data_IF_202226086305
#
_entry.id   IF_202226086305
#
_cell.length_a   1.000
_cell.length_b   1.000
_cell.length_c   1.000
_cell.angle_alpha   90.00
_cell.angle_beta   90.00
_cell.angle_gamma   90.00
#
_symmetry.space_group_name_H-M   'P 1'
#
loop_
_entity.id
_entity.type
_entity.pdbx_description
1 polymer ?
#
# COMPACT_ATOMS: atom_id res chain seq x y z
N UNK A 1 -22.10 8.25 -2.52
CA UNK A 1 -20.44 8.09 -2.75
C UNK A 1 -20.05 6.42 -2.78
N UNK A 2 -21.13 5.56 -2.17
CA UNK A 2 -20.83 4.30 -1.99
C UNK A 2 -20.69 3.51 -3.47
N UNK A 3 -22.16 3.98 -4.31
CA UNK A 3 -22.32 3.77 -5.39
C UNK A 3 -21.25 4.03 -6.88
N UNK A 4 -20.45 4.97 -6.38
CA UNK A 4 -19.23 5.25 -6.86
C UNK A 4 -18.17 4.58 -6.83
N UNK A 5 -17.62 4.41 -5.49
CA UNK A 5 -16.84 3.59 -4.61
C UNK A 5 -17.10 1.80 -5.15
N UNK A 6 -18.03 1.29 -5.31
CA UNK A 6 -18.16 -0.24 -6.29
C UNK A 6 -18.03 0.05 -7.64
N UNK A 7 -18.33 1.10 -8.46
CA UNK A 7 -17.85 1.03 -9.74
C UNK A 7 -16.42 1.10 -9.80
N UNK A 8 -15.91 1.92 -9.39
CA UNK A 8 -14.43 1.94 -9.10
C UNK A 8 -13.68 0.22 -8.98
N UNK A 9 -14.35 -0.37 -7.97
CA UNK A 9 -13.75 -1.92 -7.79
C UNK A 9 -13.89 -2.72 -8.90
N UNK A 10 -15.08 -2.81 -10.08
CA UNK A 10 -15.05 -3.50 -10.88
C UNK A 10 -14.18 -2.78 -12.41
N UNK A 11 -13.83 -1.53 -12.23
CA UNK A 11 -13.00 -0.82 -13.06
C UNK A 11 -11.87 -1.33 -13.45
N UNK A 12 -11.31 -1.18 -14.82
CA UNK A 12 -9.87 -1.57 -15.16
C UNK A 12 -8.66 -0.57 -14.22
N UNK A 13 -7.63 -1.73 -13.46
CA UNK A 13 -7.01 -0.35 -13.05
C UNK A 13 -5.97 0.63 -14.01
N UNK A 14 -6.67 1.95 -13.97
CA UNK A 14 -5.83 2.66 -15.12
C UNK A 14 -5.72 4.17 -14.33
N UNK A 15 -5.04 5.32 -15.24
CA UNK A 15 -4.95 6.69 -14.79
C UNK A 15 -6.08 7.07 -14.46
N UNK A 16 -7.35 6.69 -14.95
CA UNK A 16 -8.85 7.35 -14.94
C UNK A 16 -9.18 6.78 -13.91
N UNK A 17 -8.86 5.57 -13.46
CA UNK A 17 -9.51 5.03 -12.17
C UNK A 17 -9.14 5.30 -11.12
N UNK A 18 -7.34 5.96 -11.12
CA UNK A 18 -6.74 6.45 -9.99
C UNK A 18 -7.63 7.59 -9.83
N UNK A 19 -7.36 8.93 -10.88
CA UNK A 19 -7.97 10.26 -10.88
C UNK A 19 -9.41 10.33 -10.71
N UNK A 20 -10.57 9.64 -10.76
CA UNK A 20 -11.77 9.25 -9.83
C UNK A 20 -11.45 8.56 -8.34
N UNK A 21 -10.89 8.08 -8.16
CA UNK A 21 -10.50 7.32 -6.74
C UNK A 21 -10.37 8.73 -5.78
N UNK A 22 -8.78 9.61 -6.51
CA UNK A 22 -8.61 10.63 -5.99
C UNK A 22 -9.85 11.62 -5.19
N UNK A 23 -10.32 12.12 -6.60
CA UNK A 23 -11.79 12.82 -6.75
C UNK A 23 -12.89 12.06 -5.60
N UNK A 24 -12.73 10.81 -5.73
CA UNK A 24 -13.91 9.89 -4.46
C UNK A 24 -13.56 10.79 -2.71
N UNK A 25 -12.24 10.11 -2.63
CA UNK A 25 -11.47 11.24 -1.62
C UNK A 25 -11.13 12.07 -0.96
N UNK A 26 -11.07 13.18 -1.81
CA UNK A 26 -11.21 14.31 -1.59
C UNK A 26 -12.84 14.72 -1.53
N UNK A 27 -13.74 14.43 -2.35
CA UNK A 27 -15.12 14.99 -1.88
C UNK A 27 -15.75 13.69 -0.50
N UNK A 28 -14.94 12.74 -0.30
CA UNK A 28 -15.35 12.56 1.00
C UNK A 28 -15.37 13.67 2.24
N UNK A 29 -13.68 13.64 2.36
CA UNK A 29 -13.07 14.78 3.03
C UNK A 29 -13.90 16.17 3.22
N UNK A 30 -14.20 16.68 1.84
CA UNK A 30 -14.64 17.41 1.66
C UNK A 30 -16.37 17.88 2.36
N UNK A 31 -16.96 16.61 2.63
CA UNK A 31 -18.36 16.51 2.98
C UNK A 31 -18.40 16.42 4.31
N UNK A 32 -17.14 15.92 4.99
CA UNK A 32 -17.24 15.33 6.58
C UNK A 32 -16.88 16.47 7.76
N UNK A 33 -16.81 17.46 7.25
CA UNK A 33 -16.93 18.27 8.10
C UNK A 33 -15.96 18.60 8.82
N UNK A 34 -14.57 17.55 8.62
CA UNK A 34 -13.50 17.40 9.22
C UNK A 34 -12.69 18.40 9.00
N UNK A 35 -11.57 18.98 9.81
CA UNK A 35 -10.92 20.02 8.99
C UNK A 35 -10.01 19.69 7.96
N UNK A 36 -10.49 20.51 6.89
CA UNK A 36 -9.96 19.90 5.85
C UNK A 36 -8.53 20.68 5.66
N UNK A 37 -7.44 20.28 5.78
CA UNK A 37 -6.13 20.89 5.72
C UNK A 37 -5.32 21.53 4.19
N UNK A 38 -6.25 20.84 3.39
CA UNK A 38 -5.76 20.61 2.16
C UNK A 38 -6.48 21.13 0.77
N UNK A 39 -8.21 20.95 1.07
CA UNK A 39 -8.69 22.55 -0.31
C UNK A 39 -8.46 23.81 0.08
N UNK A 40 -7.55 24.11 1.02
CA UNK A 40 -7.02 25.53 1.46
C UNK A 40 -5.77 25.73 0.78
N UNK A 41 -4.81 23.94 0.97
CA UNK A 41 -3.78 24.56 0.19
C UNK A 41 -3.72 24.47 -1.49
N UNK A 42 -4.44 23.68 -1.79
CA UNK A 42 -4.53 24.11 -3.45
C UNK A 42 -5.37 24.74 -3.75
N UNK A 43 -5.82 25.82 -3.33
CA UNK A 43 -6.55 27.07 -3.74
C UNK A 43 -5.16 28.12 -4.21
N UNK A 44 -3.85 27.90 -3.35
CA UNK A 44 -3.23 29.36 -3.15
C UNK A 44 -1.59 28.84 -4.21
N UNK A 45 -1.56 27.47 -4.83
CA UNK A 45 0.01 27.22 -5.53
C UNK A 45 -1.12 27.46 -7.08
N UNK A 46 0.02 28.49 -7.06
CA UNK A 46 -0.02 28.92 -8.63
C UNK A 46 0.96 28.09 -9.29
N UNK A 47 0.82 27.88 -10.62
CA UNK A 47 1.34 26.36 -11.28
C UNK A 47 2.74 26.43 -11.05
N UNK A 48 3.71 27.77 -10.72
CA UNK A 48 5.27 27.59 -10.71
C UNK A 48 5.46 27.06 -9.20
N UNK A 49 4.80 27.15 -7.96
CA UNK A 49 5.27 26.59 -6.39
C UNK A 49 4.92 24.72 -6.18
N UNK A 50 4.45 24.25 -7.09
CA UNK A 50 5.00 22.95 -7.02
C UNK A 50 6.13 22.89 -6.50
N UNK A 51 7.03 23.24 -7.21
CA UNK A 51 8.52 23.38 -6.62
C UNK A 51 9.01 23.33 -4.92
N UNK A 52 8.01 23.49 -3.90
CA UNK A 52 7.80 23.86 -3.01
C UNK A 52 7.37 23.23 -1.57
N UNK A 53 6.63 22.03 -2.37
CA UNK A 53 6.38 20.60 -1.47
C UNK A 53 7.15 20.99 -0.32
N UNK A 54 7.23 21.57 0.73
CA UNK A 54 8.20 21.48 2.06
C UNK A 54 7.22 20.24 2.92
N UNK A 55 7.94 18.89 2.95
CA UNK A 55 7.33 17.58 3.42
C UNK A 55 8.04 18.54 4.86
N UNK A 56 7.07 18.92 5.68
CA UNK A 56 7.08 18.89 6.99
C UNK A 56 7.96 18.44 7.71
N UNK A 57 9.58 19.14 8.32
CA UNK A 57 10.61 18.35 9.31
C UNK A 57 10.17 17.50 10.59
N UNK A 58 8.93 17.82 11.00
CA UNK A 58 8.52 16.59 11.75
C UNK A 58 7.41 15.33 11.13
N UNK A 59 7.47 15.64 9.65
CA UNK A 59 6.47 14.09 8.98
C UNK A 59 8.12 13.71 8.61
N UNK A 60 9.18 14.20 8.22
CA UNK A 60 10.38 13.76 7.62
C UNK A 60 10.77 13.09 9.16
N UNK A 61 10.89 13.96 10.08
CA UNK A 61 11.40 12.82 11.09
C UNK A 61 10.96 11.71 11.87
N UNK A 62 9.54 11.69 11.55
CA UNK A 62 8.73 10.88 11.79
C UNK A 62 8.84 9.42 10.77
N UNK A 63 8.92 9.88 9.66
CA UNK A 63 9.20 8.89 8.88
C UNK A 63 10.51 7.99 9.14
N UNK A 64 11.72 9.27 9.98
CA UNK A 64 12.89 8.55 9.83
C UNK A 64 12.74 7.49 10.97
N UNK A 65 12.45 7.99 12.18
CA UNK A 65 11.71 7.30 13.24
C UNK A 65 11.41 5.86 12.73
N UNK A 66 10.35 5.94 11.62
CA UNK A 66 9.65 4.43 11.54
C UNK A 66 10.61 3.39 10.89
N UNK A 67 11.54 3.78 9.88
CA UNK A 67 12.19 3.52 8.72
C UNK A 67 13.58 2.92 10.08
N UNK A 68 13.91 3.60 10.88
CA UNK A 68 14.99 3.36 11.93
C UNK A 68 14.92 2.05 12.55
N UNK A 69 13.14 1.59 13.13
CA UNK A 69 12.99 0.64 13.73
C UNK A 69 12.92 -0.78 12.65
N UNK A 70 12.94 -0.40 11.70
CA UNK A 70 12.97 -1.64 10.97
C UNK A 70 15.00 -1.95 10.83
N UNK A 71 15.67 -1.31 10.98
CA UNK A 71 17.08 -1.59 10.93
C UNK A 71 17.56 -2.09 9.73
N UNK A 72 17.14 -1.26 8.53
CA UNK A 72 17.22 -1.82 7.49
C UNK A 72 17.89 -0.81 6.60
N UNK A 73 19.08 -1.18 6.11
CA UNK A 73 19.90 -0.33 5.30
C UNK A 73 19.38 -0.38 3.77
N UNK A 74 18.80 -1.19 3.28
CA UNK A 74 17.89 -0.98 1.82
C UNK A 74 16.87 0.01 2.17
N UNK A 75 15.99 0.41 3.22
CA UNK A 75 14.91 1.38 3.36
C UNK A 75 15.41 2.61 2.24
N UNK A 76 14.54 2.59 1.80
CA UNK A 76 14.53 4.12 0.57
C UNK A 76 15.02 5.33 1.24
N UNK A 77 15.57 5.90 1.34
CA UNK A 77 16.09 7.74 1.51
C UNK A 77 14.76 8.63 1.52
N UNK A 78 14.36 9.27 2.95
CA UNK A 78 13.34 9.78 2.69
C UNK A 78 13.77 10.82 1.55
N UNK A 79 13.42 11.53 0.76
CA UNK A 79 14.02 12.91 0.29
C UNK A 79 13.73 14.33 1.06
N UNK A 80 14.31 15.32 1.04
CA UNK A 80 13.90 16.42 1.98
C UNK A 80 13.36 17.11 1.22
N UNK A 81 12.60 16.97 -0.24
CA UNK A 81 11.89 17.40 -1.03
C UNK A 81 11.99 16.83 -2.30
N UNK A 82 10.83 16.54 -3.05
CA UNK A 82 10.56 16.68 -4.09
C UNK A 82 11.35 17.74 -5.42
N UNK A 83 12.20 16.70 -5.95
CA UNK A 83 12.94 18.02 -7.24
C UNK A 83 12.27 18.75 -8.04
N UNK A 84 12.47 19.74 -8.34
CA UNK A 84 11.91 20.65 -9.47
C UNK A 84 12.12 20.31 -11.00
N UNK A 85 11.48 19.85 -11.52
CA UNK A 85 11.00 19.15 -12.75
C UNK A 85 10.45 20.20 -13.66
N UNK A 86 11.28 19.93 -15.06
CA UNK A 86 11.02 21.03 -16.31
C UNK A 86 10.32 20.23 -16.97
N UNK A 87 10.16 19.48 -17.10
CA UNK A 87 9.08 18.66 -18.51
C UNK A 87 8.00 18.35 -17.87
N UNK A 88 7.13 19.25 -18.99
CA UNK A 88 5.56 19.03 -18.50
C UNK A 88 5.11 17.91 -18.05
N UNK A 89 5.46 16.67 -18.77
CA UNK A 89 4.95 15.44 -18.46
C UNK A 89 5.44 14.72 -16.78
N UNK A 90 6.69 15.30 -16.39
CA UNK A 90 7.31 14.85 -15.33
C UNK A 90 6.51 15.58 -13.94
N UNK A 91 6.34 16.61 -14.56
CA UNK A 91 5.60 17.98 -13.44
C UNK A 91 4.48 17.08 -13.28
N UNK A 92 3.73 16.54 -14.13
CA UNK A 92 2.20 15.82 -14.04
C UNK A 92 2.43 14.84 -13.09
N UNK A 93 3.12 14.18 -12.68
CA UNK A 93 3.75 12.63 -12.35
C UNK A 93 4.02 13.27 -10.72
N UNK A 94 4.70 14.10 -10.95
CA UNK A 94 5.13 14.90 -9.16
C UNK A 94 4.12 15.38 -8.55
N UNK A 95 2.79 15.76 -9.71
CA UNK A 95 1.32 16.68 -8.70
C UNK A 95 0.72 15.05 -8.37
N UNK A 96 0.68 14.38 -9.18
CA UNK A 96 -0.22 13.13 -8.50
C UNK A 96 0.72 12.31 -7.62
N UNK A 97 1.78 12.33 -7.71
CA UNK A 97 2.62 11.33 -6.35
C UNK A 97 2.49 12.40 -5.16
N UNK A 98 1.99 13.56 -4.98
CA UNK A 98 1.57 14.57 -4.02
C UNK A 98 0.19 14.65 -3.48
N UNK A 99 -0.86 14.06 -4.36
CA UNK A 99 -2.09 14.20 -4.05
C UNK A 99 -2.29 13.07 -3.50
N UNK A 100 -1.42 11.69 -4.18
CA UNK A 100 -1.87 10.07 -3.51
C UNK A 100 -0.87 10.37 -1.96
N UNK A 101 0.11 10.84 -1.68
CA UNK A 101 0.88 11.29 -0.94
C UNK A 101 -0.16 11.93 0.43
N UNK A 102 -0.66 12.58 0.09
CA UNK A 102 -1.96 13.50 0.82
C UNK A 102 -2.90 12.52 1.26
N UNK A 103 -3.57 11.90 0.54
CA UNK A 103 -4.67 10.89 0.86
C UNK A 103 -4.16 9.96 1.57
N UNK A 104 -3.18 9.32 1.55
CA UNK A 104 -2.52 8.19 2.18
C UNK A 104 -2.19 8.82 3.69
N UNK A 105 -1.37 9.57 3.48
CA UNK A 105 -0.72 10.25 4.54
C UNK A 105 -1.63 10.96 5.84
N UNK A 106 -3.26 11.14 5.10
CA UNK A 106 -4.31 11.93 5.75
C UNK A 106 -4.91 10.62 6.98
N UNK A 107 -4.77 11.21 8.23
CA UNK A 107 -4.95 12.43 9.03
C UNK A 107 -3.44 12.77 9.55
N UNK A 108 -2.55 11.89 9.87
CA UNK A 108 -1.07 11.96 10.08
C UNK A 108 -0.37 13.12 9.73
N UNK A 109 -0.85 13.79 8.23
CA UNK A 109 -0.32 15.17 7.85
C UNK A 109 -1.16 16.25 8.00
N UNK A 110 -2.53 16.04 8.91
CA UNK A 110 -3.05 17.14 9.11
C UNK A 110 -3.28 17.40 10.85
N UNK A 111 -2.83 16.38 11.78
CA UNK A 111 -2.60 16.32 12.74
C UNK A 111 -1.32 17.30 13.40
N UNK A 112 -0.80 17.46 12.76
CA UNK A 112 0.70 17.92 13.09
C UNK A 112 0.80 19.66 12.59
N UNK A 113 0.16 20.18 12.12
CA UNK A 113 -0.28 21.74 12.21
C UNK A 113 -1.02 22.53 13.15
N UNK A 114 -1.87 21.80 14.32
CA UNK A 114 -2.65 22.44 15.32
C UNK A 114 -1.78 21.24 16.53
N UNK A 115 -1.82 21.63 17.65
CA UNK A 115 -1.81 21.39 18.87
C UNK A 115 -2.42 20.12 19.20
N UNK A 116 -3.90 20.00 18.54
CA UNK A 116 -4.65 19.57 18.07
C UNK A 116 -4.84 18.10 17.90
N UNK A 117 -5.01 16.74 18.46
CA UNK A 117 -4.71 15.41 17.68
C UNK A 117 -6.55 15.51 17.01
N UNK A 118 -6.30 15.78 15.85
CA UNK A 118 -7.50 15.38 14.96
C UNK A 118 -8.22 13.67 15.44
N UNK A 119 -8.75 13.98 15.84
CA UNK A 119 -9.71 12.74 15.91
C UNK A 119 -10.74 12.55 14.61
N UNK A 120 -10.15 11.70 13.89
CA UNK A 120 -11.69 11.46 12.85
C UNK A 120 -12.74 10.51 14.06
N UNK A 121 -13.68 11.28 13.38
CA UNK A 121 -15.06 11.15 13.73
C UNK A 121 -15.69 10.50 12.82
N UNK A 122 -16.72 9.44 12.95
CA UNK A 122 -17.57 8.99 11.48
C UNK A 122 -17.05 8.09 10.57
N UNK A 123 -17.96 7.97 9.47
CA UNK A 123 -17.82 6.81 8.97
C UNK A 123 -16.01 6.31 8.45
N UNK A 124 -14.95 6.19 9.28
CA UNK A 124 -13.80 5.78 9.05
C UNK A 124 -13.79 5.04 8.45
N UNK A 125 -14.33 3.92 7.88
CA UNK A 125 -14.31 2.71 7.45
C UNK A 125 -14.48 2.86 5.77
N UNK A 126 -15.52 3.63 5.81
CA UNK A 126 -15.42 3.91 3.88
C UNK A 126 -13.98 4.92 3.92
N UNK A 127 -13.71 5.77 4.41
CA UNK A 127 -12.65 6.16 4.02
C UNK A 127 -11.35 5.45 4.01
N UNK A 128 -11.41 5.02 4.73
CA UNK A 128 -10.11 3.59 4.40
C UNK A 128 -10.14 3.13 3.69
N UNK A 129 -11.27 2.25 2.96
CA UNK A 129 -11.42 1.57 2.37
C UNK A 129 -10.99 2.44 0.67
N UNK A 130 -11.39 3.92 0.62
CA UNK A 130 -11.35 4.65 -0.33
C UNK A 130 -9.32 4.62 -0.51
N UNK A 131 -8.66 4.51 0.40
CA UNK A 131 -7.53 5.02 0.70
C UNK A 131 -6.72 3.52 -0.05
N UNK A 132 -7.40 2.09 0.55
CA UNK A 132 -7.02 0.78 0.18
C UNK A 132 -7.11 0.87 -1.29
N UNK A 133 -8.01 1.69 -1.94
CA UNK A 133 -7.88 1.59 -3.24
C UNK A 133 -6.84 2.55 -4.16
N UNK A 134 -6.57 3.51 -3.26
CA UNK A 134 -5.59 4.70 -3.52
C UNK A 134 -4.16 4.00 -3.80
N UNK A 135 -4.21 3.30 -2.98
CA UNK A 135 -2.90 2.14 -2.01
C UNK A 135 -2.43 1.38 -3.40
N UNK A 136 -3.69 0.15 -3.57
CA UNK A 136 -3.49 -0.74 -5.34
C UNK A 136 -3.14 -0.02 -6.39
N UNK A 137 -3.67 0.78 -6.45
CA UNK A 137 -3.56 1.84 -7.65
C UNK A 137 -2.25 2.47 -7.84
N UNK A 138 -1.99 2.72 -6.37
CA UNK A 138 -0.56 2.99 -6.44
C UNK A 138 0.53 2.12 -6.57
N UNK A 139 0.20 0.91 -6.36
CA UNK A 139 1.41 -0.21 -5.91
C UNK A 139 1.40 -0.87 -7.58
N UNK A 140 -0.04 -0.99 -8.49
CA UNK A 140 0.09 -0.97 -9.97
C UNK A 140 0.28 -0.47 -11.16
N UNK A 141 0.04 0.61 -10.75
CA UNK A 141 0.04 1.78 -11.58
C UNK A 141 1.09 2.79 -11.38
N UNK A 142 1.07 3.66 -10.49
CA UNK A 142 1.95 4.45 -10.45
C UNK A 142 3.10 4.61 -9.49
N UNK A 143 3.50 3.83 -8.99
CA UNK A 143 4.31 3.25 -8.91
C UNK A 143 5.95 2.73 -10.13
N UNK A 144 5.28 1.41 -10.78
CA UNK A 144 5.92 1.08 -11.82
C UNK A 144 5.48 2.19 -13.09
N UNK A 145 5.45 2.80 -12.92
CA UNK A 145 5.03 4.38 -14.27
C UNK A 145 6.21 5.60 -13.71
N UNK A 146 6.16 5.94 -12.14
CA UNK A 146 7.58 6.71 -11.64
C UNK A 146 9.04 5.65 -12.29
N UNK A 147 8.86 4.46 -11.77
CA UNK A 147 10.10 3.59 -12.23
C UNK A 147 10.56 4.01 -13.73
N UNK A 148 9.56 3.65 -14.62
CA UNK A 148 9.75 3.36 -16.13
C UNK A 148 10.21 4.82 -16.00
N UNK A 149 9.81 5.88 -15.79
CA UNK A 149 10.34 7.57 -16.13
C UNK A 149 11.55 8.01 -15.23
N UNK A 150 12.12 7.20 -14.50
CA UNK A 150 13.24 7.10 -13.67
C UNK A 150 13.15 8.33 -13.13
N UNK A 151 11.64 8.54 -12.31
CA UNK A 151 11.36 9.61 -11.18
C UNK A 151 11.63 8.69 -9.80
N UNK A 152 12.82 8.89 -9.34
CA UNK A 152 13.33 7.87 -8.16
C UNK A 152 13.19 8.35 -6.53
N UNK A 153 13.12 10.18 -6.61
CA UNK A 153 12.34 10.50 -5.46
C UNK A 153 10.98 10.08 -4.93
N UNK A 154 10.39 10.74 -6.25
CA UNK A 154 8.72 10.31 -6.32
C UNK A 154 8.60 8.77 -5.31
N UNK A 155 8.86 8.36 -6.12
CA UNK A 155 9.38 6.44 -6.41
C UNK A 155 9.59 6.18 -4.70
N UNK A 156 10.36 6.99 -4.25
CA UNK A 156 11.31 6.40 -3.11
C UNK A 156 10.51 7.04 -1.63
N UNK A 157 9.64 8.21 -2.00
CA UNK A 157 8.51 8.91 -0.99
C UNK A 157 7.49 7.88 -0.86
N UNK A 158 7.01 7.58 -2.13
CA UNK A 158 5.61 7.10 -2.26
C UNK A 158 5.47 5.53 -1.12
N UNK A 159 6.77 4.84 -1.34
CA UNK A 159 7.12 3.40 -1.16
C UNK A 159 7.11 3.55 0.58
N UNK A 160 7.57 5.16 1.05
CA UNK A 160 7.84 5.22 2.70
C UNK A 160 6.47 6.02 2.94
N UNK A 161 5.61 6.32 2.42
CA UNK A 161 4.20 6.82 2.71
C UNK A 161 3.28 5.54 2.88
N UNK A 162 3.11 4.94 1.63
CA UNK A 162 2.81 3.35 1.76
C UNK A 162 2.63 3.00 2.91
N UNK A 163 4.37 2.70 3.42
CA UNK A 163 4.31 1.65 4.41
C UNK A 163 3.94 2.76 5.65
N UNK A 164 4.03 4.11 6.06
CA UNK A 164 3.70 4.73 7.14
C UNK A 164 1.98 3.97 7.51
N UNK A 165 1.42 4.64 6.26
CA UNK A 165 0.22 4.32 5.66
C UNK A 165 -0.50 2.79 6.66
N UNK A 166 0.27 1.74 5.77
CA UNK A 166 0.17 0.36 6.71
C UNK A 166 0.43 0.05 8.12
N UNK A 167 1.25 1.30 8.39
CA UNK A 167 1.60 0.69 9.91
C UNK A 167 0.75 1.76 10.73
N UNK A 168 -0.22 2.46 10.25
CA UNK A 168 -1.08 3.64 11.00
C UNK A 168 -2.36 3.18 10.97
N UNK A 169 -2.79 3.04 9.97
CA UNK A 169 -4.33 2.70 9.59
C UNK A 169 -4.39 1.59 9.93
N UNK A 170 -3.69 0.30 9.90
CA UNK A 170 -3.65 -1.31 9.91
C UNK A 170 -3.07 -1.65 11.21
N UNK A 171 -2.79 -0.84 12.39
CA UNK A 171 -2.08 -1.02 13.37
C UNK A 171 -3.58 -2.29 14.49
N UNK A 172 -4.39 -2.06 14.30
CA UNK A 172 -5.95 -2.58 14.92
C UNK A 172 -5.65 -4.54 14.23
N UNK A 173 -5.54 -4.17 13.00
CA UNK A 173 -5.21 -5.62 12.01
C UNK A 173 -4.41 -6.16 11.35
N UNK A 174 -3.32 -6.70 12.39
CA UNK A 174 -1.61 -7.07 12.12
C UNK A 174 -1.57 -8.18 10.73
N UNK A 175 -2.64 -9.10 10.50
CA UNK A 175 -2.65 -9.68 9.52
C UNK A 175 -2.74 -8.93 8.68
N UNK A 176 -4.06 -8.28 8.08
CA UNK A 176 -4.09 -7.31 6.70
C UNK A 176 -2.45 -6.07 6.55
N UNK A 177 -1.82 -5.60 8.07
CA UNK A 177 -0.60 -4.67 8.17
C UNK A 177 0.26 -5.48 7.13
N UNK A 178 0.52 -6.63 7.90
CA UNK A 178 1.82 -7.62 7.00
C UNK A 178 1.47 -7.94 5.65
N UNK A 179 0.11 -8.00 5.09
CA UNK A 179 -0.66 -8.05 3.75
C UNK A 179 0.23 -6.67 2.97
N UNK A 180 0.11 -5.77 3.77
CA UNK A 180 0.09 -4.51 3.01
C UNK A 180 2.01 -4.60 3.18
N UNK A 181 2.71 -4.81 4.17
CA UNK A 181 4.08 -5.04 4.19
C UNK A 181 4.32 -5.39 3.15
N UNK A 182 4.37 -6.68 2.65
CA UNK A 182 4.56 -7.67 1.57
C UNK A 182 4.76 -6.66 0.69
N UNK A 183 3.19 -6.18 0.34
CA UNK A 183 3.07 -5.25 -1.22
C UNK A 183 4.09 -4.21 -0.95
N UNK A 184 4.47 -3.26 -0.50
CA UNK A 184 5.37 -2.19 -0.31
C UNK A 184 7.14 -2.87 -0.23
N UNK A 185 7.19 -4.00 0.68
CA UNK A 185 8.55 -4.49 0.65
C UNK A 185 8.60 -5.31 -0.94
N UNK A 186 7.96 -5.78 -1.90
CA UNK A 186 8.01 -6.17 -2.94
C UNK A 186 8.26 -4.78 -4.05
N UNK A 187 7.39 -3.94 -3.95
CA UNK A 187 8.04 -2.75 -4.65
C UNK A 187 9.30 -1.87 -4.29
N UNK A 188 9.93 -2.25 -3.36
CA UNK A 188 11.25 -1.95 -3.11
C UNK A 188 12.45 -2.82 -3.66
N UNK A 189 12.11 -4.37 -3.93
CA UNK A 189 12.89 -5.32 -4.20
C UNK A 189 13.03 -6.16 -3.10
N UNK A 190 12.53 -5.63 -1.99
CA UNK A 190 13.20 -6.98 -1.32
C UNK A 190 12.29 -7.87 -0.74
N UNK A 191 12.61 -9.36 -1.41
CA UNK A 191 11.97 -10.34 -1.69
C UNK A 191 11.90 -11.29 -0.40
N UNK A 192 12.86 -11.12 0.12
CA UNK A 192 12.96 -11.90 1.86
C UNK A 192 11.63 -11.76 2.78
N UNK A 193 11.76 -10.19 2.66
CA UNK A 193 10.79 -9.40 3.47
C UNK A 193 9.19 -9.78 3.36
N UNK A 194 9.02 -10.02 1.91
CA UNK A 194 8.26 -9.81 1.00
C UNK A 194 7.36 -11.53 1.83
N UNK A 195 8.40 -12.36 1.85
CA UNK A 195 8.23 -13.85 1.70
C UNK A 195 7.67 -13.89 3.59
N UNK A 196 8.46 -13.38 4.59
CA UNK A 196 8.87 -12.89 5.85
C UNK A 196 7.04 -12.20 6.14
N UNK A 197 6.86 -11.49 5.54
CA UNK A 197 5.26 -10.81 6.02
C UNK A 197 4.07 -11.75 5.31
N UNK A 198 4.36 -12.18 4.34
CA UNK A 198 3.24 -13.17 3.88
C UNK A 198 2.84 -14.26 4.74
N UNK A 199 3.90 -14.94 5.37
CA UNK A 199 4.41 -15.77 6.52
C UNK A 199 3.42 -15.29 7.46
N UNK A 200 3.81 -13.94 7.96
CA UNK A 200 3.30 -13.18 8.88
C UNK A 200 1.47 -13.38 9.03
N UNK A 201 1.40 -12.67 7.95
CA UNK A 201 -0.34 -12.26 7.57
C UNK A 201 -0.93 -13.87 7.65
N UNK A 202 -0.72 -14.73 6.94
CA UNK A 202 -1.03 -16.13 6.91
C UNK A 202 -1.40 -16.84 8.15
N UNK A 203 -0.14 -16.80 9.33
CA UNK A 203 -0.07 -17.32 10.65
C UNK A 203 -0.88 -16.76 11.13
N UNK A 204 -1.19 -15.57 11.50
CA UNK A 204 -2.09 -14.47 12.37
C UNK A 204 -4.29 -13.86 11.50
N UNK A 205 -4.52 -15.30 10.71
CA UNK A 205 -5.33 -15.21 9.80
C UNK A 205 -5.77 -16.38 10.20
N UNK A 206 -7.25 -17.02 10.84
CA UNK A 206 -7.79 -17.75 11.33
C UNK A 206 -7.92 -18.86 11.13
N UNK A 207 -8.57 -20.08 10.41
CA UNK A 207 -8.81 -20.61 9.12
C UNK A 207 -10.40 -20.66 9.02
N UNK A 208 -11.22 -20.01 9.81
CA UNK A 208 -12.31 -19.44 9.88
C UNK A 208 -12.66 -18.28 9.05
N UNK A 209 -11.91 -17.63 8.62
CA UNK A 209 -11.64 -16.05 7.89
C UNK A 209 -11.87 -16.06 6.81
N UNK A 210 -12.64 -15.90 6.25
CA UNK A 210 -13.02 -15.77 4.30
C UNK A 210 -11.69 -15.19 3.93
N UNK A 211 -10.75 -14.64 4.27
CA UNK A 211 -9.21 -14.17 3.83
C UNK A 211 -8.28 -15.57 3.73
N UNK A 212 -8.41 -16.53 4.99
CA UNK A 212 -7.69 -17.39 4.75
C UNK A 212 -7.25 -18.40 3.75
N UNK A 213 -7.96 -18.99 3.01
CA UNK A 213 -7.37 -19.56 1.69
C UNK A 213 -6.82 -18.10 0.53
N UNK A 214 -7.04 -17.30 0.65
CA UNK A 214 -6.62 -16.03 0.11
C UNK A 214 -5.05 -15.82 0.21
N UNK A 215 -4.73 -15.69 1.91
CA UNK A 215 -3.74 -15.45 2.35
C UNK A 215 -2.85 -16.64 1.90
N UNK A 216 -3.10 -17.97 2.42
CA UNK A 216 -2.73 -18.88 1.87
C UNK A 216 -2.02 -19.34 0.86
N UNK A 217 -2.75 -18.60 -0.47
CA UNK A 217 -2.49 -19.31 -1.74
C UNK A 217 -1.25 -18.15 -1.84
N UNK A 218 -1.44 -16.97 -1.46
CA UNK A 218 -0.66 -15.64 -1.54
C UNK A 218 1.08 -16.30 -1.18
N UNK A 219 1.00 -16.56 -0.18
CA UNK A 219 2.44 -17.22 0.39
C UNK A 219 2.73 -18.29 -0.62
N UNK A 220 1.73 -18.93 -0.45
CA UNK A 220 2.53 -20.14 -1.43
C UNK A 220 2.90 -19.61 -2.62
N UNK A 221 2.54 -19.17 -3.50
CA UNK A 221 2.54 -18.50 -4.91
C UNK A 221 4.24 -17.72 -4.70
N UNK A 222 4.55 -16.85 -3.53
CA UNK A 222 6.10 -16.07 -3.01
C UNK A 222 6.99 -17.64 -3.10
N UNK A 223 6.26 -18.06 -2.78
CA UNK A 223 7.79 -19.62 -2.24
C UNK A 223 7.87 -20.02 -4.00
N UNK A 224 6.89 -20.33 -4.39
CA UNK A 224 7.10 -20.79 -5.83
C UNK A 224 7.72 -19.65 -6.64
N UNK A 225 7.91 -18.51 -6.65
CA UNK A 225 8.26 -17.67 -7.43
C UNK A 225 9.80 -17.04 -7.19
N UNK A 226 9.79 -17.57 -5.45
CA UNK A 226 11.07 -17.54 -5.40
C UNK A 226 12.21 -18.78 -5.23
N UNK A 227 11.42 -20.06 -5.86
CA UNK A 227 12.11 -21.14 -6.18
C UNK A 227 12.33 -21.99 -5.56
N UNK A 228 11.51 -21.70 -4.09
CA UNK A 228 11.65 -22.42 -2.97
C UNK A 228 10.56 -23.73 -2.81
N UNK A 229 10.70 -24.24 -3.61
CA UNK A 229 9.59 -25.33 -3.99
C UNK A 229 9.41 -26.60 -2.47
N UNK A 230 10.60 -26.90 -2.01
CA UNK A 230 10.69 -27.84 -0.86
C UNK A 230 9.89 -27.30 0.17
N UNK A 231 9.79 -26.03 0.70
CA UNK A 231 9.20 -24.87 1.32
C UNK A 231 7.90 -24.96 1.04
N UNK A 232 7.13 -24.68 -0.14
CA UNK A 232 6.04 -24.59 -0.82
C UNK A 232 5.47 -26.14 -0.56
N UNK A 233 6.06 -26.90 -0.67
CA UNK A 233 5.41 -28.80 -0.20
C UNK A 233 4.77 -28.40 1.32
N UNK A 234 6.25 -28.37 1.94
CA UNK A 234 6.16 -28.48 3.42
C UNK A 234 4.88 -27.56 3.48
N UNK A 235 4.57 -26.38 3.46
CA UNK A 235 3.32 -25.66 3.91
C UNK A 235 2.17 -26.19 3.06
N UNK A 236 2.10 -26.47 1.86
CA UNK A 236 0.75 -27.31 1.55
C UNK A 236 0.26 -27.98 2.38
N UNK A 237 1.53 -29.13 2.61
CA UNK A 237 0.79 -30.54 3.46
C UNK A 237 0.19 -29.92 4.89
N UNK A 238 1.61 -28.88 5.66
CA UNK A 238 0.99 -28.42 6.84
C UNK A 238 -0.65 -27.54 6.94
N UNK A 239 -0.28 -26.86 5.70
CA UNK A 239 -2.25 -26.38 5.19
C UNK A 239 -3.21 -27.17 5.38
N UNK A 240 -3.32 -27.72 4.49
CA UNK A 240 -4.20 -29.59 4.48
C UNK A 240 -4.59 -29.64 6.09
N UNK A 241 -3.59 -30.05 6.75
CA UNK A 241 -3.44 -30.50 8.29
C UNK A 241 -4.06 -29.58 9.05
N UNK A 242 -4.17 -28.27 9.09
CA UNK A 242 -4.92 -27.15 9.47
C UNK A 242 -5.61 -26.20 9.75
N UNK A 243 -6.18 -27.17 7.82
CA UNK A 243 -7.35 -25.99 7.41
C UNK A 243 -8.68 -26.81 8.17
N UNK A 244 -9.85 -26.35 7.47
CA UNK A 244 -10.90 -26.90 7.82
C UNK A 244 -11.36 -27.76 6.64
N UNK A 245 -12.54 -28.89 6.46
CA UNK A 245 -12.85 -29.52 5.94
C UNK A 245 -13.21 -29.09 4.61
N UNK A 246 -13.55 -28.18 4.63
CA UNK A 246 -14.59 -27.19 3.33
C UNK A 246 -13.27 -26.61 2.12
N UNK A 247 -12.27 -26.43 3.13
CA UNK A 247 -10.87 -26.23 1.76
C UNK A 247 -9.87 -27.15 1.50
N UNK A 248 -10.71 -28.36 1.24
CA UNK A 248 -9.75 -29.69 1.40
C UNK A 248 -9.49 -29.25 -0.40
N UNK A 249 -10.47 -29.68 -1.20
CA UNK A 249 -10.47 -29.73 -2.62
C UNK A 249 -9.53 -28.91 -3.15
N UNK A 250 -9.57 -27.37 -2.79
CA UNK A 250 -8.73 -26.58 -2.61
C UNK A 250 -7.30 -26.40 -2.49
N UNK A 251 -7.20 -26.93 -1.15
CA UNK A 251 -5.75 -27.31 -0.81
C UNK A 251 -5.24 -28.24 -1.72
N UNK A 252 -5.91 -29.51 -1.98
CA UNK A 252 -5.15 -30.79 -3.01
C UNK A 252 -4.75 -30.32 -4.02
N UNK A 253 -5.54 -29.24 -4.98
CA UNK A 253 -5.46 -28.50 -5.84
C UNK A 253 -4.07 -27.89 -6.02
N UNK A 254 -3.36 -27.25 -4.76
CA UNK A 254 -2.79 -26.35 -4.63
C UNK A 254 -1.11 -27.41 -4.34
N UNK A 255 -1.57 -28.80 -3.47
CA UNK A 255 -0.41 -29.53 -3.28
C UNK A 255 -0.09 -30.41 -4.50
N UNK A 256 -1.21 -30.39 -5.58
CA UNK A 256 -0.64 -31.36 -7.15
C UNK A 256 0.15 -29.77 -7.56
N UNK A 257 -0.20 -29.24 -7.97
CA UNK A 257 0.83 -27.96 -8.25
C UNK A 257 1.72 -27.99 -8.15
N UNK A 258 1.99 -27.95 -6.53
CA UNK A 258 3.41 -27.79 -6.28
C UNK A 258 4.57 -29.03 -6.90
N UNK A 259 3.62 -30.09 -6.48
CA UNK A 259 5.19 -31.18 -6.86
C UNK A 259 4.61 -31.01 -8.77
N UNK A 260 3.51 -30.69 -9.35
CA UNK A 260 4.26 -30.45 -11.00
C UNK A 260 5.14 -29.14 -11.50
N UNK A 261 5.37 -28.04 -10.61
CA UNK A 261 5.65 -26.96 -10.85
C UNK A 261 7.64 -26.97 -10.61
N UNK A 262 7.45 -28.00 -9.14
CA UNK A 262 9.62 -28.55 -8.90
C UNK A 262 9.66 -29.37 -10.29
N UNK A 263 8.42 -30.33 -10.17
CA UNK A 263 9.59 -31.48 -11.81
C UNK A 263 9.85 -30.66 -12.83
N UNK A 264 9.17 -29.30 -12.85
CA UNK A 264 9.22 -28.79 -14.38
C UNK A 264 10.26 -27.75 -14.32
N UNK A 265 10.78 -27.32 -13.02
CA UNK A 265 11.82 -26.53 -12.54
C UNK A 265 13.55 -26.98 -12.23
N UNK A 266 13.26 -28.23 -12.51
CA UNK A 266 14.28 -28.76 -12.35
C UNK A 266 15.35 -28.97 -13.75
#
# INVERSE_FOLDING_TARGET
MTDKYQKLLVNEWSPETMKESLNLADSFLNNSELPLGFSKIGKHYDYHELSEFFTPSHFIDYLKDQSALLNNKNMPNIPKCIPKRRDSTKIEYSKLTLEVIYNLAFPVFSAINNEEHLILEGDIGFFRDIQSLIFILTSDYVLPFLRKNRLREEFDYLNLIMFTYSLYAWHDNPAHQNQLFSIVFNNMGLHEAVIECLYTAFRLTAPEDHDYLTKAQTYWTALIDAKMFDDAKKFTLRLLQNSLKEHFEEIKEIIELSFELERKGR
#
